data_IF_413114679029
#
_entry.id   IF_413114679029
#
_cell.length_a   1.000
_cell.length_b   1.000
_cell.length_c   1.000
_cell.angle_alpha   90.00
_cell.angle_beta   90.00
_cell.angle_gamma   90.00
#
_symmetry.space_group_name_H-M   'P 1'
#
loop_
_entity.id
_entity.type
_entity.pdbx_description
1 polymer ?
#
# COMPACT_ATOMS: atom_id res chain seq x y z
N UNK A 1 27.61 -11.85 -24.61
CA UNK A 1 27.32 -11.04 -22.95
C UNK A 1 26.67 -9.78 -23.29
N UNK A 2 25.04 -9.62 -23.59
CA UNK A 2 24.59 -7.72 -23.15
C UNK A 2 24.79 -7.51 -22.10
N UNK A 3 25.31 -6.44 -22.31
CA UNK A 3 25.15 -5.96 -20.20
C UNK A 3 23.85 -4.99 -20.35
N UNK A 4 23.08 -5.24 -19.39
CA UNK A 4 22.09 -4.83 -18.96
C UNK A 4 22.70 -3.40 -19.08
N UNK A 5 21.79 -2.31 -19.36
CA UNK A 5 22.01 -0.88 -18.77
C UNK A 5 21.16 -1.05 -17.61
N UNK A 6 21.75 -0.63 -16.16
CA UNK A 6 21.54 -0.35 -15.02
C UNK A 6 20.97 1.13 -14.78
N UNK A 7 19.60 1.43 -14.16
CA UNK A 7 19.25 2.68 -13.79
C UNK A 7 20.24 2.88 -12.95
N UNK A 8 20.79 4.19 -13.18
CA UNK A 8 21.88 5.12 -12.39
C UNK A 8 20.49 6.09 -12.03
N UNK A 9 20.26 5.91 -10.53
CA UNK A 9 19.98 7.13 -9.84
C UNK A 9 20.70 8.40 -9.89
N UNK A 10 20.04 9.56 -10.19
CA UNK A 10 21.55 10.70 -10.23
C UNK A 10 20.88 11.17 -8.58
N UNK A 11 22.61 11.45 -8.10
CA UNK A 11 22.08 11.76 -6.38
C UNK A 11 22.07 13.58 -6.56
N UNK A 12 21.04 13.92 -6.04
CA UNK A 12 21.08 15.10 -6.24
C UNK A 12 21.32 15.41 -4.50
N UNK A 13 22.41 16.50 -4.39
CA UNK A 13 23.27 17.10 -3.25
C UNK A 13 21.88 17.90 -2.21
N UNK A 14 20.97 17.48 -1.39
CA UNK A 14 20.72 18.25 -0.58
C UNK A 14 21.08 17.52 0.85
N UNK A 15 21.86 18.57 1.93
CA UNK A 15 22.08 17.87 2.92
C UNK A 15 20.77 17.34 3.84
N UNK A 16 20.21 16.30 3.98
CA UNK A 16 18.76 16.39 4.95
C UNK A 16 19.51 17.44 6.49
N UNK A 17 18.01 17.87 6.94
CA UNK A 17 17.95 18.66 7.83
C UNK A 17 18.29 17.32 8.91
N UNK A 18 18.61 17.71 10.26
CA UNK A 18 19.01 16.57 11.47
C UNK A 18 17.09 16.47 11.80
N UNK A 19 16.49 16.67 11.73
CA UNK A 19 15.00 16.47 11.81
C UNK A 19 14.38 15.49 10.57
N UNK A 20 15.01 15.89 9.50
CA UNK A 20 14.93 14.94 8.40
C UNK A 20 15.44 12.97 8.10
N UNK A 21 16.92 13.32 8.87
CA UNK A 21 17.71 12.26 9.22
C UNK A 21 16.56 11.07 10.34
N UNK A 22 15.94 11.64 11.22
CA UNK A 22 15.25 10.54 11.89
C UNK A 22 14.01 10.32 11.56
N UNK A 23 13.32 10.89 10.45
CA UNK A 23 12.49 10.25 9.44
C UNK A 23 12.49 9.55 8.35
N UNK A 24 13.46 9.16 7.85
CA UNK A 24 14.58 8.74 6.87
C UNK A 24 14.96 7.20 7.35
N UNK A 25 14.29 6.10 7.02
CA UNK A 25 14.22 4.75 7.28
C UNK A 25 15.84 4.93 6.40
N UNK A 26 16.96 3.90 6.84
CA UNK A 26 18.48 3.25 6.06
C UNK A 26 18.31 3.62 4.38
N UNK A 27 19.19 3.90 3.72
CA UNK A 27 19.24 4.17 2.16
C UNK A 27 18.20 4.85 1.78
N UNK A 28 17.59 5.70 2.52
CA UNK A 28 15.94 6.31 1.97
C UNK A 28 16.67 7.63 1.34
N UNK A 29 15.97 8.31 0.44
CA UNK A 29 16.07 9.68 0.17
C UNK A 29 15.00 10.76 0.24
N UNK A 30 14.53 12.00 0.27
CA UNK A 30 13.28 12.67 0.37
C UNK A 30 12.84 13.29 -0.80
N UNK A 31 11.97 12.84 -1.61
CA UNK A 31 11.68 13.39 -2.79
C UNK A 31 11.88 14.88 -2.84
N UNK A 32 11.39 15.40 -1.93
CA UNK A 32 10.47 16.73 -1.85
C UNK A 32 9.19 17.08 -2.53
N UNK A 33 9.00 17.83 -3.59
CA UNK A 33 7.76 18.26 -3.79
C UNK A 33 7.36 16.68 -4.78
N UNK A 34 8.15 16.05 -5.34
CA UNK A 34 7.82 15.33 -6.38
C UNK A 34 7.52 13.92 -5.89
N UNK A 35 6.19 13.32 -6.25
CA UNK A 35 5.63 11.90 -6.32
C UNK A 35 6.11 11.07 -6.90
N UNK A 36 6.89 10.14 -6.93
CA UNK A 36 7.43 9.42 -7.95
C UNK A 36 6.44 8.46 -8.58
N UNK A 37 6.28 8.16 -9.29
CA UNK A 37 5.09 6.70 -10.48
C UNK A 37 6.24 6.25 -10.35
N UNK A 38 5.63 4.40 -9.82
CA UNK A 38 6.34 3.00 -10.53
C UNK A 38 4.98 2.65 -10.59
N UNK A 39 5.01 1.45 -11.25
CA UNK A 39 4.24 0.63 -11.91
C UNK A 39 4.80 -0.68 -11.87
N UNK A 40 4.15 -1.67 -11.82
CA UNK A 40 4.47 -3.05 -12.67
C UNK A 40 3.95 -3.38 -13.46
N UNK A 41 2.64 -2.31 -13.51
CA UNK A 41 1.68 -2.76 -14.71
C UNK A 41 0.95 -1.13 -15.41
N UNK A 42 0.32 -1.74 -16.43
CA UNK A 42 -0.74 -0.41 -17.24
C UNK A 42 -1.11 -0.33 -16.40
N UNK A 43 -1.10 1.74 -16.23
CA UNK A 43 -2.83 2.24 -15.46
C UNK A 43 -3.91 2.13 -16.11
N UNK A 44 -4.50 0.83 -15.52
CA UNK A 44 -6.11 0.90 -15.94
C UNK A 44 -6.92 1.68 -16.00
N UNK A 45 -8.03 1.96 -17.05
CA UNK A 45 -9.23 3.30 -17.22
C UNK A 45 -9.97 2.17 -16.00
N UNK A 46 -10.40 3.14 -14.90
CA UNK A 46 -11.61 2.53 -14.08
C UNK A 46 -12.32 3.56 -13.92
N UNK A 47 -13.79 3.14 -14.03
CA UNK A 47 -14.81 4.20 -13.93
C UNK A 47 -14.94 3.84 -12.03
N UNK A 48 -15.57 5.03 -11.42
CA UNK A 48 -15.66 4.50 -10.32
C UNK A 48 -16.86 4.15 -9.63
N UNK A 49 -17.79 4.31 -10.21
CA UNK A 49 -19.25 4.21 -9.63
C UNK A 49 -19.21 2.48 -10.13
N UNK A 50 -18.59 1.86 -11.30
CA UNK A 50 -18.30 0.26 -11.64
C UNK A 50 -17.80 -0.43 -10.75
N UNK A 51 -16.56 0.34 -9.82
CA UNK A 51 -15.79 0.00 -8.79
C UNK A 51 -16.42 -0.50 -7.41
N UNK A 52 -15.83 -1.52 -7.30
CA UNK A 52 -16.46 -1.93 -5.47
C UNK A 52 -15.26 -3.09 -5.17
N UNK A 53 -15.70 -3.27 -3.52
CA UNK A 53 -14.75 -3.56 -2.60
C UNK A 53 -14.78 -4.40 -2.34
N UNK A 54 -14.52 -5.51 -2.29
CA UNK A 54 -14.63 -6.87 -1.25
C UNK A 54 -13.48 -7.53 0.07
N UNK A 55 -14.28 -7.85 0.79
CA UNK A 55 -14.10 -8.61 2.19
C UNK A 55 -14.57 -9.92 2.56
N UNK A 56 -13.45 -11.02 2.42
CA UNK A 56 -13.47 -12.16 2.47
C UNK A 56 -12.61 -13.13 2.79
N UNK A 57 -12.78 -14.47 2.31
CA UNK A 57 -12.06 -15.46 3.30
C UNK A 57 -12.31 -16.04 4.51
N UNK A 58 -11.60 -15.66 5.92
CA UNK A 58 -11.94 -15.88 6.81
C UNK A 58 -12.55 -15.14 7.77
N UNK A 59 -13.74 -15.22 7.37
CA UNK A 59 -15.13 -14.02 7.86
C UNK A 59 -16.16 -14.32 7.98
N UNK A 60 -17.21 -13.96 9.18
CA UNK A 60 -18.27 -13.82 9.50
C UNK A 60 -18.95 -13.87 8.81
N UNK A 61 -18.72 -12.62 8.19
CA UNK A 61 -19.28 -11.50 7.34
C UNK A 61 -18.90 -11.26 6.01
N UNK A 62 -18.89 -12.04 5.08
CA UNK A 62 -18.21 -11.93 3.83
C UNK A 62 -18.82 -10.92 3.30
N UNK A 63 -18.02 -10.00 2.50
CA UNK A 63 -18.72 -8.17 2.23
C UNK A 63 -18.46 -7.55 0.98
N UNK A 64 -19.30 -6.89 0.18
CA UNK A 64 -18.64 -6.19 -0.72
C UNK A 64 -19.45 -4.34 -0.93
N UNK A 65 -19.07 -3.78 -0.95
CA UNK A 65 -19.54 -2.18 -1.57
C UNK A 65 -18.94 -1.85 -2.55
N UNK A 66 -20.22 -0.85 -2.89
CA UNK A 66 -20.12 0.07 -3.66
C UNK A 66 -19.46 0.71 -3.85
N UNK A 67 -18.70 1.64 -4.90
CA UNK A 67 -17.95 3.36 -4.45
C UNK A 67 -18.94 4.12 -3.88
N UNK A 68 -20.57 4.13 -3.38
CA UNK A 68 -21.46 5.11 -2.94
C UNK A 68 -21.42 4.52 -1.57
N UNK A 69 -21.96 3.25 -1.42
CA UNK A 69 -21.66 2.65 -0.04
C UNK A 69 -20.46 2.46 0.97
N UNK A 70 -19.25 2.76 0.23
CA UNK A 70 -18.05 2.94 0.82
C UNK A 70 -17.46 4.33 1.23
N UNK A 71 -18.42 5.39 0.87
CA UNK A 71 -18.43 6.30 0.99
C UNK A 71 -19.11 6.65 1.74
N UNK A 72 -20.19 5.90 2.25
CA UNK A 72 -21.06 6.36 3.47
C UNK A 72 -20.29 5.74 4.53
N UNK A 73 -19.43 5.15 4.79
CA UNK A 73 -19.07 4.93 5.77
C UNK A 73 -17.73 6.24 6.65
N UNK A 74 -17.62 6.00 7.84
CA UNK A 74 -17.05 6.62 8.63
C UNK A 74 -15.58 7.20 7.98
N UNK A 75 -15.19 8.32 7.55
CA UNK A 75 -13.86 8.66 7.19
C UNK A 75 -12.82 8.79 7.95
N UNK A 76 -11.86 8.66 7.50
CA UNK A 76 -10.65 8.55 8.28
C UNK A 76 -9.37 9.15 6.91
N UNK A 77 -8.35 9.95 7.80
CA UNK A 77 -7.56 10.36 7.32
C UNK A 77 -6.44 10.00 7.68
N UNK A 78 -4.91 9.61 7.09
CA UNK A 78 -3.36 9.52 7.21
C UNK A 78 -3.29 10.80 7.27
N UNK A 79 -2.13 11.04 7.88
CA UNK A 79 -1.06 11.96 7.67
C UNK A 79 0.54 11.01 7.99
N UNK A 80 1.38 11.53 7.54
CA UNK A 80 2.66 10.97 7.72
C UNK A 80 3.47 10.82 6.46
N UNK A 81 4.25 9.64 6.06
CA UNK A 81 5.71 9.85 5.79
C UNK A 81 5.25 8.16 4.80
N UNK A 82 5.70 8.16 3.90
CA UNK A 82 5.72 6.63 2.51
C UNK A 82 7.07 6.31 2.19
N UNK A 83 7.38 5.51 1.90
CA UNK A 83 8.62 4.57 2.03
C UNK A 83 8.62 3.71 1.08
N UNK A 84 9.52 4.00 -0.37
CA UNK A 84 9.91 3.06 -1.57
C UNK A 84 10.70 2.05 -1.39
N UNK A 85 10.74 1.00 -1.93
CA UNK A 85 12.10 0.08 -1.98
C UNK A 85 12.63 0.21 -3.12
N UNK A 86 12.73 1.05 -3.48
CA UNK A 86 13.42 1.53 -4.69
C UNK A 86 14.24 3.22 -3.83
N UNK A 87 14.19 3.21 -2.76
CA UNK A 87 15.16 4.39 -2.12
C UNK A 87 14.07 5.66 -1.94
N UNK A 88 13.33 6.09 -2.61
CA UNK A 88 12.80 7.12 -2.30
C UNK A 88 11.77 7.29 -0.79
N UNK A 89 11.72 8.25 -0.84
CA UNK A 89 10.37 8.74 0.73
C UNK A 89 10.24 9.92 0.38
N UNK A 90 8.53 10.25 0.57
CA UNK A 90 7.72 10.90 0.18
C UNK A 90 7.40 11.84 1.59
N UNK A 91 7.30 12.73 2.03
CA UNK A 91 7.55 13.45 3.64
C UNK A 91 6.19 14.07 3.44
N UNK A 92 5.67 13.98 4.44
CA UNK A 92 4.04 15.07 4.61
C UNK A 92 2.86 14.58 3.87
N UNK A 93 2.51 13.33 4.03
CA UNK A 93 1.62 13.24 2.83
C UNK A 93 -0.07 12.76 3.64
N UNK A 94 -0.79 13.34 2.89
CA UNK A 94 -1.95 13.06 3.36
C UNK A 94 -2.90 12.56 2.50
N UNK A 95 -3.36 11.40 3.08
CA UNK A 95 -4.53 10.46 2.01
C UNK A 95 -5.54 10.35 2.77
N UNK A 96 -7.06 10.52 2.70
CA UNK A 96 -8.25 10.35 2.68
C UNK A 96 -8.49 9.21 2.08
N UNK A 97 -9.81 8.61 2.91
CA UNK A 97 -10.53 7.56 2.84
C UNK A 97 -11.03 6.88 3.61
N UNK A 98 -11.19 5.60 4.24
CA UNK A 98 -11.70 4.77 5.35
C UNK A 98 -10.65 3.97 5.95
N UNK A 99 -10.70 3.70 7.42
CA UNK A 99 -9.92 2.71 7.74
C UNK A 99 -10.33 1.28 7.34
N UNK A 100 -9.21 0.65 6.96
CA UNK A 100 -9.30 -0.99 7.27
C UNK A 100 -9.70 -1.56 8.13
N UNK A 101 -9.81 -0.90 9.47
CA UNK A 101 -10.69 -1.24 10.61
C UNK A 101 -12.13 -1.45 10.71
N UNK A 102 -12.33 -0.46 10.07
CA UNK A 102 -14.19 -0.55 9.58
C UNK A 102 -14.49 -1.33 8.67
N UNK A 103 -14.10 -1.91 8.17
CA UNK A 103 -14.09 -2.67 6.73
C UNK A 103 -14.06 -4.11 7.90
N UNK A 104 -13.03 -4.47 8.42
CA UNK A 104 -12.85 -5.59 9.59
C UNK A 104 -13.98 -5.56 10.21
N UNK A 105 -14.73 -4.72 11.03
CA UNK A 105 -15.14 -4.49 12.16
C UNK A 105 -16.71 -4.75 11.77
N UNK A 106 -17.10 -4.46 10.11
CA UNK A 106 -18.45 -5.23 9.48
C UNK A 106 -17.82 -7.12 9.29
N UNK A 107 -16.78 -7.13 8.55
CA UNK A 107 -16.61 -8.66 7.89
C UNK A 107 -16.40 -9.51 8.96
N UNK A 108 -16.09 -9.33 10.08
CA UNK A 108 -16.23 -9.96 11.19
C UNK A 108 -15.08 -11.11 10.89
N UNK A 109 -13.70 -11.15 10.93
CA UNK A 109 -12.17 -11.77 11.07
C UNK A 109 -12.29 -13.07 11.86
N UNK A 110 -12.77 -14.24 11.42
CA UNK A 110 -12.52 -15.79 12.31
C UNK A 110 -11.13 -15.73 12.89
N UNK A 111 -10.94 -16.02 14.56
CA UNK A 111 -9.83 -16.12 15.59
C UNK A 111 -8.60 -17.10 14.31
N UNK A 112 -8.88 -17.91 13.60
CA UNK A 112 -7.79 -18.35 12.87
C UNK A 112 -7.15 -17.69 11.60
N UNK A 113 -7.87 -16.24 11.32
CA UNK A 113 -7.45 -15.42 10.19
C UNK A 113 -5.96 -14.76 10.69
N UNK A 114 -5.07 -14.68 10.38
CA UNK A 114 -3.56 -14.24 10.50
C UNK A 114 -2.87 -13.42 9.29
N UNK A 115 -3.50 -13.53 7.82
CA UNK A 115 -2.92 -12.49 7.05
C UNK A 115 -4.24 -11.97 5.99
N UNK A 116 -3.60 -11.27 5.23
CA UNK A 116 -4.81 -11.06 4.64
C UNK A 116 -3.91 -10.36 2.74
N UNK A 117 -4.17 -11.12 2.01
CA UNK A 117 -4.31 -11.02 0.32
C UNK A 117 -4.75 -9.85 -0.06
N UNK A 118 -4.73 -9.31 -0.38
CA UNK A 118 -4.92 -7.42 -1.18
C UNK A 118 -4.36 -7.67 -2.68
N UNK A 119 -5.65 -7.87 -3.14
CA UNK A 119 -6.04 -8.17 -4.67
C UNK A 119 -5.98 -6.69 -5.62
N UNK A 120 -5.61 -6.24 -6.66
CA UNK A 120 -5.85 -5.12 -7.11
C UNK A 120 -6.80 -5.77 -8.73
N UNK A 121 -7.55 -5.17 -9.63
CA UNK A 121 -8.06 -4.89 -10.72
C UNK A 121 -6.58 -5.44 -11.82
N UNK A 122 -5.65 -5.42 -11.49
CA UNK A 122 -4.81 -6.02 -12.82
C UNK A 122 -3.95 -7.26 -13.05
N UNK A 123 -4.48 -7.81 -11.64
CA UNK A 123 -3.91 -9.08 -11.15
C UNK A 123 -2.85 -9.32 -10.04
N UNK A 124 -2.73 -7.35 -9.99
CA UNK A 124 -1.15 -7.24 -8.44
C UNK A 124 -2.05 -7.95 -7.55
N UNK A 125 -0.86 -8.62 -6.55
CA UNK A 125 -1.53 -9.25 -4.99
C UNK A 125 -0.20 -8.64 -3.97
N UNK A 126 -0.45 -8.68 -3.16
CA UNK A 126 0.44 -8.47 -2.21
C UNK A 126 -0.26 -9.12 -0.61
N UNK A 127 0.71 -9.62 0.11
CA UNK A 127 0.28 -10.79 1.35
C UNK A 127 0.59 -9.54 2.42
N UNK A 128 0.11 -9.56 3.43
CA UNK A 128 0.05 -8.61 4.81
C UNK A 128 -0.08 -9.50 5.64
N UNK A 129 0.17 -9.27 7.17
CA UNK A 129 -0.06 -9.70 8.26
C UNK A 129 -1.07 -9.20 8.49
N UNK A 130 -2.36 -10.01 9.51
CA UNK A 130 -3.38 -9.48 9.40
C UNK A 130 -3.25 -7.97 10.87
N UNK A 131 -2.42 -8.25 11.45
CA UNK A 131 -1.99 -7.31 12.70
C UNK A 131 -1.28 -6.21 11.63
N UNK A 132 -0.46 -5.96 10.70
CA UNK A 132 0.11 -5.38 9.72
C UNK A 132 -1.12 -4.27 9.14
N UNK A 133 -2.53 -4.31 9.01
CA UNK A 133 -3.85 -3.90 8.60
C UNK A 133 -4.91 -3.45 9.30
N UNK A 134 -4.69 -3.88 11.00
CA UNK A 134 -5.44 -3.17 11.68
C UNK A 134 -4.93 -2.36 13.08
N UNK A 135 -5.57 -2.14 13.69
CA UNK A 135 -5.21 -0.75 14.87
C UNK A 135 -4.72 0.35 14.47
N UNK A 136 -5.46 0.82 13.35
CA UNK A 136 -5.18 2.27 12.61
C UNK A 136 -3.65 2.33 11.95
N UNK A 137 -3.71 1.17 11.56
CA UNK A 137 -2.40 1.05 10.37
C UNK A 137 -2.63 0.74 9.00
N UNK A 138 -3.55 0.86 8.21
CA UNK A 138 -4.04 0.43 7.33
C UNK A 138 -5.49 1.20 6.42
N UNK A 139 -5.24 2.06 5.54
CA UNK A 139 -6.60 2.55 4.64
C UNK A 139 -6.82 2.28 3.61
N UNK A 140 -8.19 2.15 2.97
CA UNK A 140 -8.60 2.78 1.14
C UNK A 140 -8.20 3.78 1.33
N UNK A 141 -7.81 4.51 0.30
CA UNK A 141 -7.83 5.87 0.06
C UNK A 141 -8.04 5.83 -1.35
N UNK A 142 -8.84 7.58 -1.72
CA UNK A 142 -9.20 7.72 -2.81
C UNK A 142 -9.32 9.43 -3.40
N UNK A 143 -8.56 10.11 -1.71
CA UNK A 143 -7.50 11.47 -2.21
C UNK A 143 -6.50 11.46 -1.64
N UNK A 144 -5.73 12.23 -2.25
CA UNK A 144 -4.38 12.82 -1.88
C UNK A 144 -3.91 14.32 -1.90
N UNK A 145 -3.58 14.85 -1.03
CA UNK A 145 -3.71 16.20 -0.15
C UNK A 145 -5.08 16.59 -0.63
N UNK A 146 -5.81 16.47 -0.60
CA UNK A 146 -7.16 17.25 -0.73
C UNK A 146 -7.68 16.81 -2.38
N UNK A 147 -6.92 16.43 -3.04
CA UNK A 147 -7.65 16.19 -4.14
C UNK A 147 -7.74 14.25 -5.05
N UNK A 148 -8.57 14.10 -5.51
CA UNK A 148 -9.07 13.13 -6.31
C UNK A 148 -7.66 12.01 -6.43
N UNK A 149 -7.94 10.92 -5.49
CA UNK A 149 -6.29 10.27 -6.24
C UNK A 149 -5.94 10.22 -8.05
N UNK A 150 -4.90 10.71 -8.29
CA UNK A 150 -4.61 10.41 -9.31
C UNK A 150 -4.55 9.19 -10.31
N UNK A 151 -4.74 8.80 -11.50
CA UNK A 151 -5.21 7.26 -11.62
C UNK A 151 -3.85 6.39 -11.53
N UNK A 152 -2.85 6.99 -12.26
CA UNK A 152 -1.08 6.80 -12.04
C UNK A 152 -0.68 6.14 -10.57
N UNK A 153 -1.21 6.46 -9.37
CA UNK A 153 -0.86 6.67 -8.44
C UNK A 153 -2.35 5.74 -7.25
N UNK A 154 -2.62 5.44 -8.55
CA UNK A 154 -4.29 3.91 -7.35
C UNK A 154 -5.15 4.55 -7.73
N UNK A 155 -5.60 5.64 -7.94
CA UNK A 155 -6.65 6.15 -8.33
C UNK A 155 -7.84 5.47 -9.00
N UNK A 156 -9.05 4.86 -9.23
CA UNK A 156 -9.56 5.71 -7.91
C UNK A 156 -9.77 5.50 -6.30
N UNK A 157 -9.17 3.90 -6.30
CA UNK A 157 -8.63 3.49 -4.85
C UNK A 157 -7.58 2.80 -4.48
N UNK A 158 -6.85 2.76 -4.00
CA UNK A 158 -5.71 2.29 -3.73
C UNK A 158 -5.69 2.17 -2.31
N UNK A 159 -5.29 1.05 -1.29
CA UNK A 159 -4.73 0.19 -0.02
C UNK A 159 -3.45 0.98 0.08
N UNK A 160 -3.58 1.71 1.25
CA UNK A 160 -2.64 2.23 1.95
C UNK A 160 -2.00 1.45 3.18
N UNK A 161 -0.71 1.24 3.39
CA UNK A 161 -0.11 0.82 4.60
C UNK A 161 1.22 1.37 4.87
N UNK A 162 1.46 2.39 5.41
CA UNK A 162 2.29 3.42 5.25
C UNK A 162 3.69 3.16 6.16
N UNK A 163 3.54 2.40 7.31
CA UNK A 163 4.88 2.05 7.90
C UNK A 163 5.24 0.58 7.17
N UNK A 164 5.06 -0.50 6.21
CA UNK A 164 6.12 -0.84 5.37
C UNK A 164 6.18 -0.24 3.76
N UNK A 165 7.05 -0.72 3.11
CA UNK A 165 7.52 -0.40 2.03
C UNK A 165 6.65 -0.17 0.95
N UNK A 166 6.30 0.33 0.29
CA UNK A 166 4.65 1.12 -0.58
C UNK A 166 4.46 -0.28 -1.52
N UNK A 167 5.44 -1.02 -2.08
CA UNK A 167 4.77 -2.26 -3.01
C UNK A 167 3.81 -2.76 -2.07
N UNK A 168 3.60 -3.16 -0.93
CA UNK A 168 2.68 -3.62 0.33
C UNK A 168 1.18 -2.85 0.20
N UNK A 169 1.14 -1.25 -0.13
CA UNK A 169 0.27 -0.38 -0.68
C UNK A 169 -0.29 -0.44 -1.79
N UNK A 170 -1.21 -1.84 -2.20
CA UNK A 170 -2.06 -2.13 -3.87
C UNK A 170 -2.36 -0.83 -4.43
N UNK A 171 -2.39 -0.45 -5.39
CA UNK A 171 -2.89 0.27 -6.24
C UNK A 171 -4.43 -0.30 -6.80
N UNK A 172 -5.10 0.40 -7.36
CA UNK A 172 -6.79 -0.28 -7.70
C UNK A 172 -7.42 -1.44 -6.82
N UNK A 173 -7.23 -1.45 -5.38
CA UNK A 173 -7.40 -2.58 -5.09
C UNK A 173 -9.02 -2.53 -4.91
N UNK A 174 -9.37 -3.78 -5.36
CA UNK A 174 -10.61 -4.58 -5.29
C UNK A 174 -11.06 -5.51 -4.24
N UNK A 175 -10.14 -6.41 -3.47
CA UNK A 175 -10.50 -7.51 -1.96
C UNK A 175 -9.44 -7.47 -1.68
N UNK A 176 -9.59 -7.65 -0.71
CA UNK A 176 -9.22 -8.33 0.69
C UNK A 176 -9.50 -9.65 1.37
N UNK A 177 -8.76 -10.42 0.85
CA UNK A 177 -9.00 -11.90 1.42
C UNK A 177 -8.41 -12.17 2.11
N UNK A 178 -8.85 -12.64 3.51
CA UNK A 178 -8.58 -13.33 4.71
C UNK A 178 -8.27 -14.56 4.85
N UNK A 179 -6.91 -14.85 5.06
CA UNK A 179 -5.93 -16.28 5.26
C UNK A 179 -5.57 -16.42 6.43
N UNK A 180 -5.46 -18.13 6.78
CA UNK A 180 -4.62 -18.86 8.01
C UNK A 180 -3.41 -18.75 7.90
N UNK A 181 -3.02 -18.69 6.66
CA UNK A 181 -1.39 -18.97 6.64
C UNK A 181 -0.90 -17.85 5.39
N UNK A 182 -0.26 -17.25 5.21
CA UNK A 182 0.78 -16.44 4.68
C UNK A 182 0.98 -17.40 3.00
N UNK A 183 0.86 -16.08 1.91
CA UNK A 183 0.74 -17.20 0.48
C UNK A 183 1.31 -15.88 0.11
N UNK A 184 2.69 -15.60 -0.76
CA UNK A 184 2.97 -14.64 -1.54
C UNK A 184 2.83 -14.28 -2.61
N UNK A 185 2.55 -12.56 -2.38
CA UNK A 185 1.80 -11.93 -3.92
C UNK A 185 2.87 -11.97 -4.60
N UNK A 186 2.75 -10.95 -5.80
CA UNK A 186 3.40 -10.77 -6.96
C UNK A 186 4.55 -10.46 -6.78
N UNK A 187 5.00 -9.70 -5.80
CA UNK A 187 6.91 -9.08 -5.32
C UNK A 187 7.51 -10.33 -4.64
N UNK A 188 6.46 -10.73 -3.72
CA UNK A 188 7.14 -11.88 -2.65
C UNK A 188 7.37 -12.78 -3.59
N UNK A 189 6.55 -13.28 -4.66
CA UNK A 189 6.81 -14.22 -5.14
C UNK A 189 8.51 -14.09 -6.03
N UNK A 190 8.83 -13.00 -6.26
CA UNK A 190 9.71 -12.11 -6.84
C UNK A 190 10.77 -11.38 -6.15
N UNK A 191 10.70 -12.05 -4.99
CA UNK A 191 12.31 -12.36 -4.32
C UNK A 191 12.22 -11.09 -3.45
N UNK A 192 11.17 -10.25 -3.11
CA UNK A 192 11.28 -9.23 -2.27
C UNK A 192 10.73 -9.50 -0.84
N UNK A 193 10.85 -8.77 0.37
CA UNK A 193 10.42 -9.70 1.67
C UNK A 193 9.25 -9.43 1.79
N UNK A 194 8.77 -10.44 2.37
CA UNK A 194 7.06 -10.84 2.77
C UNK A 194 6.40 -9.91 3.77
N UNK A 195 7.26 -9.46 4.33
CA UNK A 195 6.74 -8.24 5.74
C UNK A 195 6.97 -6.41 4.76
N UNK A 196 8.31 -6.29 4.54
CA UNK A 196 8.71 -5.08 4.07
C UNK A 196 8.69 -4.24 5.07
N UNK A 197 9.50 -4.01 6.05
CA UNK A 197 9.53 -3.12 7.34
C UNK A 197 10.96 -2.05 6.55
N UNK A 198 10.63 -0.90 6.31
CA UNK A 198 11.34 -0.09 5.41
C UNK A 198 12.67 0.44 6.90
N UNK A 199 12.58 0.19 8.12
CA UNK A 199 13.31 0.64 9.04
C UNK A 199 14.64 -0.77 9.50
N UNK A 200 13.75 -1.38 8.92
CA UNK A 200 14.50 -2.86 9.12
C UNK A 200 15.38 -3.62 7.68
N UNK A 201 15.06 -2.44 6.66
CA UNK A 201 15.50 -2.70 5.28
C UNK A 201 15.36 -3.97 4.48
N UNK A 202 14.13 -4.23 5.27
CA UNK A 202 13.32 -5.47 4.63
C UNK A 202 12.90 -5.25 2.92
N UNK A 203 13.87 -5.47 1.80
CA UNK A 203 13.85 -4.91 0.83
C UNK A 203 13.65 -6.65 0.01
N UNK A 204 13.98 -7.22 0.22
CA UNK A 204 14.52 -9.07 -0.34
C UNK A 204 14.44 -10.09 0.63
N UNK A 205 13.83 -11.27 0.12
CA UNK A 205 13.84 -12.20 0.73
C UNK A 205 15.21 -12.62 1.78
N UNK A 206 15.36 -12.95 2.74
CA UNK A 206 16.29 -13.35 3.67
C UNK A 206 17.47 -12.04 4.17
N UNK A 207 16.51 -10.86 4.09
CA UNK A 207 16.74 -9.56 5.30
C UNK A 207 16.53 -9.60 6.73
N UNK A 208 16.73 -9.21 7.58
CA UNK A 208 16.03 -9.93 8.80
C UNK A 208 14.76 -9.59 9.18
#
# INVERSE_FOLDING_TARGET
MPITRGFSGRPRRGRPSQDSTQRLPPGQYDTGAEWPTLTAEVTPHLVADEWTMTVDGLVDNPHTWSWRDLHALPGSTYFGDIHCVTTWSKLDTTFSGISVDTLLDIARPRPEAAHVMAHSTTGYTTNLPLDDVRGGRAWLVWEYDGRPLPPEHGGPVRLLVPHLYFWKSAKWITRLELMERDRPGFWEQNGYHDRGDPWLEQRYQGDP
#
